data_IF_771863986449
#
_entry.id   IF_771863986449
#
_cell.length_a   1.000
_cell.length_b   1.000
_cell.length_c   1.000
_cell.angle_alpha   90.00
_cell.angle_beta   90.00
_cell.angle_gamma   90.00
#
_symmetry.space_group_name_H-M   'P 1'
#
loop_
_entity.id
_entity.type
_entity.pdbx_description
1 polymer ?
#
# COMPACT_ATOMS: atom_id res chain seq x y z
N UNK A 1 36.99 2.41 -15.43
CA UNK A 1 36.90 1.79 -14.29
C UNK A 1 36.01 0.97 -14.45
N UNK A 2 35.96 -0.35 -14.31
CA UNK A 2 35.05 -1.66 -14.53
C UNK A 2 34.17 -1.47 -13.57
N UNK A 3 32.92 -0.77 -13.91
CA UNK A 3 31.34 -0.37 -12.87
C UNK A 3 30.64 -1.95 -13.04
N UNK A 4 30.29 -2.55 -12.13
CA UNK A 4 29.62 -3.18 -12.01
C UNK A 4 28.16 -2.76 -11.56
N UNK A 5 27.35 -3.53 -12.72
CA UNK A 5 25.82 -3.05 -12.27
C UNK A 5 24.89 -4.41 -11.48
N UNK A 6 24.20 -4.00 -9.75
CA UNK A 6 23.41 -4.83 -9.39
C UNK A 6 22.18 -4.57 -9.90
N UNK A 7 21.28 -5.77 -10.69
CA UNK A 7 20.17 -5.09 -10.78
C UNK A 7 18.76 -6.07 -9.38
N UNK A 8 18.42 -5.01 -8.68
CA UNK A 8 17.73 -6.21 -7.48
C UNK A 8 16.11 -5.92 -7.69
N UNK A 9 15.67 -7.45 -7.44
CA UNK A 9 14.14 -7.32 -7.84
C UNK A 9 13.44 -6.90 -6.39
N UNK A 10 12.38 -6.54 -6.69
CA UNK A 10 11.23 -6.29 -5.36
C UNK A 10 11.30 -7.30 -4.83
N UNK A 11 11.44 -8.65 -4.77
CA UNK A 11 11.19 -10.00 -4.12
C UNK A 11 12.66 -10.27 -3.22
N UNK A 12 13.34 -9.53 -3.37
CA UNK A 12 14.58 -9.61 -2.27
C UNK A 12 14.28 -9.52 -1.31
N UNK A 13 15.07 -10.71 -0.47
CA UNK A 13 14.68 -10.30 1.02
C UNK A 13 15.53 -8.90 1.79
N UNK A 14 15.08 -8.49 2.60
CA UNK A 14 15.86 -7.33 3.14
C UNK A 14 17.15 -7.41 3.62
N UNK A 15 17.69 -8.59 4.34
CA UNK A 15 19.04 -9.09 4.58
C UNK A 15 19.84 -8.77 3.44
N UNK A 16 19.76 -9.59 2.68
CA UNK A 16 20.40 -9.23 1.36
C UNK A 16 20.30 -8.02 0.68
N UNK A 17 19.26 -6.84 1.00
CA UNK A 17 19.03 -6.13 -0.39
C UNK A 17 20.14 -5.14 0.92
N UNK A 18 20.30 -5.02 2.47
CA UNK A 18 20.93 -4.91 3.36
C UNK A 18 22.70 -4.85 3.07
N UNK A 19 22.84 -5.99 3.29
CA UNK A 19 24.27 -6.37 2.35
C UNK A 19 25.01 -5.22 1.37
N UNK A 20 23.78 -5.85 0.21
CA UNK A 20 23.94 -4.97 -1.03
C UNK A 20 24.51 -3.43 -0.98
N UNK A 21 23.24 -2.54 -0.02
CA UNK A 21 23.47 -1.52 0.30
C UNK A 21 24.97 -1.43 0.80
N UNK A 22 25.57 -2.29 1.63
CA UNK A 22 26.72 -2.27 2.09
C UNK A 22 27.92 -2.05 1.66
N UNK A 23 27.32 -3.20 0.73
CA UNK A 23 28.73 -3.42 -0.54
C UNK A 23 29.02 -2.32 -1.44
N UNK A 24 28.15 -1.86 -2.11
CA UNK A 24 27.82 -0.62 -2.81
C UNK A 24 28.29 0.72 -2.11
N UNK A 25 28.55 0.95 -0.92
CA UNK A 25 29.02 1.95 0.31
C UNK A 25 30.93 1.14 0.08
N UNK A 26 30.85 0.37 0.41
CA UNK A 26 32.20 0.24 0.24
C UNK A 26 33.23 0.04 -0.63
N UNK A 27 32.48 -0.51 -1.47
CA UNK A 27 33.12 -0.59 -3.24
C UNK A 27 32.70 0.40 -4.20
N UNK A 28 32.95 1.43 -4.37
CA UNK A 28 32.80 2.66 -5.46
C UNK A 28 32.46 1.96 -6.70
N UNK A 29 32.84 0.73 -7.30
CA UNK A 29 32.44 0.07 -8.79
C UNK A 29 31.60 -0.37 -8.75
N UNK A 30 30.55 -0.71 -7.27
CA UNK A 30 29.36 -1.18 -7.25
C UNK A 30 28.78 -0.29 -7.52
N UNK A 31 27.43 -0.29 -8.52
CA UNK A 31 26.33 -0.01 -8.31
C UNK A 31 24.61 -0.63 -8.47
N UNK A 32 24.13 0.09 -7.17
CA UNK A 32 22.87 -0.72 -7.06
C UNK A 32 21.88 -0.17 -8.18
N UNK A 33 21.09 -0.97 -8.46
CA UNK A 33 19.86 -0.12 -9.76
C UNK A 33 18.21 -1.64 -9.64
N UNK A 34 17.53 -0.71 -9.78
CA UNK A 34 16.02 -1.35 -9.31
C UNK A 34 15.84 -1.69 -11.13
N UNK A 35 14.76 -3.01 -11.50
CA UNK A 35 14.86 -3.01 -12.80
C UNK A 35 13.51 -2.11 -13.25
N UNK A 36 12.80 -1.76 -12.27
CA UNK A 36 11.16 -0.72 -12.27
C UNK A 36 11.27 0.50 -11.71
N UNK A 37 10.84 1.59 -12.31
CA UNK A 37 10.93 2.68 -11.44
C UNK A 37 9.91 2.57 -10.48
N UNK A 38 10.31 2.60 -9.32
CA UNK A 38 9.53 3.21 -8.17
C UNK A 38 9.16 4.12 -7.82
N UNK A 39 9.09 5.53 -8.68
CA UNK A 39 8.27 6.43 -7.94
C UNK A 39 7.08 6.45 -6.90
N UNK A 40 7.27 6.32 -6.07
CA UNK A 40 6.43 5.96 -5.00
C UNK A 40 6.10 7.74 -4.53
N UNK A 41 5.32 8.54 -4.89
CA UNK A 41 5.13 10.02 -5.12
C UNK A 41 4.69 10.27 -3.80
N UNK A 42 5.29 9.51 -2.51
CA UNK A 42 5.03 10.04 -1.49
C UNK A 42 5.82 10.50 -0.66
N UNK A 43 5.81 11.27 -0.03
CA UNK A 43 7.17 12.63 1.17
C UNK A 43 7.20 11.16 2.03
N UNK A 44 8.88 11.02 2.36
CA UNK A 44 9.80 10.33 3.10
C UNK A 44 8.95 10.50 4.59
N UNK A 45 8.27 11.51 5.17
CA UNK A 45 7.39 11.46 6.02
C UNK A 45 5.95 10.52 6.30
N UNK A 46 5.73 10.03 4.84
CA UNK A 46 4.44 8.81 4.86
C UNK A 46 4.50 8.10 4.88
N UNK A 47 5.98 7.53 4.80
CA UNK A 47 6.23 6.03 4.53
C UNK A 47 6.43 5.05 5.38
N UNK A 48 5.64 5.79 6.70
CA UNK A 48 4.84 4.85 7.85
C UNK A 48 3.34 4.57 7.11
N UNK A 49 2.48 4.98 6.15
CA UNK A 49 1.65 4.78 5.22
C UNK A 49 1.83 3.36 4.19
N UNK A 50 2.99 3.16 4.64
CA UNK A 50 3.26 1.74 3.52
C UNK A 50 3.67 0.66 4.29
N UNK A 51 3.08 0.76 5.87
CA UNK A 51 3.64 0.14 6.58
C UNK A 51 2.40 -0.56 7.02
N UNK A 52 1.65 -2.28 6.67
CA UNK A 52 0.56 -2.70 7.10
C UNK A 52 0.38 -3.00 8.49
N UNK A 53 0.02 -2.71 9.20
CA UNK A 53 -0.47 -2.60 10.87
C UNK A 53 -1.66 -3.74 11.05
N UNK A 54 -2.33 -4.51 10.01
CA UNK A 54 -3.46 -5.26 10.40
C UNK A 54 -3.43 -6.47 10.79
N UNK A 55 -3.44 -6.26 12.61
CA UNK A 55 -3.64 -7.76 12.67
C UNK A 55 -4.77 -8.36 12.47
N UNK A 56 -4.47 -9.96 13.03
CA UNK A 56 -5.86 -10.78 12.89
C UNK A 56 -7.34 -9.98 13.89
N UNK A 57 -6.94 -9.78 15.09
CA UNK A 57 -7.73 -9.25 16.27
C UNK A 57 -8.34 -8.19 16.08
N UNK A 58 -7.62 -6.99 15.08
CA UNK A 58 -8.09 -6.35 14.82
C UNK A 58 -9.34 -6.36 13.56
N UNK A 59 -8.96 -7.04 12.61
CA UNK A 59 -10.32 -7.92 11.32
C UNK A 59 -11.29 -8.55 12.46
N UNK A 60 -10.93 -9.24 13.42
CA UNK A 60 -12.14 -9.62 14.27
C UNK A 60 -12.86 -8.76 14.84
N UNK A 61 -12.33 -7.81 15.85
CA UNK A 61 -13.16 -6.48 16.49
C UNK A 61 -13.90 -5.55 15.85
N UNK A 62 -13.43 -5.42 14.20
CA UNK A 62 -13.99 -4.83 13.21
C UNK A 62 -15.55 -4.87 13.27
N UNK A 63 -15.93 -3.94 12.83
CA UNK A 63 -17.23 -4.56 11.73
C UNK A 63 -17.49 -3.73 10.68
N UNK A 64 -16.60 -2.94 10.06
CA UNK A 64 -16.65 -2.22 8.35
C UNK A 64 -14.96 -2.48 8.05
N UNK A 65 -15.08 -2.22 6.85
CA UNK A 65 -13.79 -2.60 6.01
C UNK A 65 -14.23 -1.91 4.88
N UNK A 66 -13.13 -0.63 4.44
CA UNK A 66 -12.81 -0.25 3.08
C UNK A 66 -11.92 -0.90 2.50
N UNK A 67 -11.83 -0.95 0.96
CA UNK A 67 -11.23 -1.68 0.35
C UNK A 67 -11.21 -0.56 -0.47
N UNK A 68 -9.85 -0.11 -1.10
CA UNK A 68 -9.76 1.03 -1.88
C UNK A 68 -8.66 0.99 -3.09
N UNK A 69 -9.17 0.95 -4.39
CA UNK A 69 -8.75 0.14 -5.03
C UNK A 69 -7.35 -1.06 -5.25
N UNK A 70 -8.22 -2.23 -4.44
CA UNK A 70 -7.56 -3.20 -4.20
C UNK A 70 -8.66 -4.45 -4.06
N UNK A 71 -7.88 -5.28 -4.87
CA UNK A 71 -8.77 -6.92 -5.37
C UNK A 71 -7.94 -7.88 -3.95
N UNK A 72 -8.41 -7.94 -2.92
CA UNK A 72 -8.03 -8.88 -2.23
C UNK A 72 -7.74 -10.60 -2.83
N UNK A 73 -9.18 -10.43 -3.36
CA UNK A 73 -9.01 -12.09 -3.83
C UNK A 73 -7.97 -12.40 -4.47
N UNK A 74 -6.80 -11.51 -5.44
CA UNK A 74 -5.62 -11.97 -6.26
C UNK A 74 -4.58 -11.06 -5.73
N UNK A 75 -4.47 -10.23 -5.10
CA UNK A 75 -3.40 -9.68 -4.70
C UNK A 75 -3.24 -9.71 -2.99
N UNK A 76 -4.10 -10.00 -2.20
CA UNK A 76 -3.76 -10.72 -1.03
C UNK A 76 -4.61 -12.21 -0.83
N UNK A 77 -4.95 -13.18 -1.18
CA UNK A 77 -5.44 -14.40 -1.13
C UNK A 77 -6.23 -14.44 0.49
N UNK A 78 -4.72 -14.75 1.55
CA UNK A 78 -5.02 -14.44 3.05
C UNK A 78 -6.08 -13.75 3.64
N UNK A 79 -6.09 -12.21 3.14
CA UNK A 79 -6.47 -11.18 3.68
C UNK A 79 -7.95 -11.36 3.16
N UNK A 80 -7.98 -11.89 1.74
CA UNK A 80 -9.44 -12.34 1.52
C UNK A 80 -10.36 -13.10 2.47
N UNK A 81 -9.30 -14.52 2.74
CA UNK A 81 -9.94 -15.42 3.39
C UNK A 81 -10.45 -15.04 4.55
N UNK A 82 -9.43 -13.98 5.48
CA UNK A 82 -9.60 -13.45 6.76
C UNK A 82 -10.97 -12.30 7.04
N UNK A 83 -11.17 -11.69 5.75
CA UNK A 83 -12.57 -11.02 5.90
C UNK A 83 -13.52 -11.61 5.58
N UNK A 84 -13.21 -12.73 4.93
CA UNK A 84 -14.84 -13.80 4.45
C UNK A 84 -15.10 -13.80 5.51
N UNK A 85 -13.72 -14.53 6.58
CA UNK A 85 -14.24 -15.29 7.79
C UNK A 85 -15.16 -14.91 8.62
N UNK A 86 -14.20 -13.08 8.84
CA UNK A 86 -15.17 -12.59 9.49
C UNK A 86 -16.27 -12.33 9.75
N UNK A 87 -16.95 -11.94 8.10
CA UNK A 87 -18.05 -11.31 7.35
C UNK A 87 -19.14 -12.74 7.66
N UNK A 88 -18.71 -13.93 7.72
CA UNK A 88 -19.15 -15.49 8.07
C UNK A 88 -19.70 -15.05 9.24
N UNK A 89 -19.16 -14.50 10.36
CA UNK A 89 -19.61 -14.04 11.85
C UNK A 89 -20.89 -13.42 11.67
N UNK A 90 -21.50 -12.16 11.19
CA UNK A 90 -22.57 -11.20 10.92
C UNK A 90 -21.58 -9.99 11.52
N UNK A 91 -22.56 -9.28 11.37
CA UNK A 91 -22.33 -7.61 11.28
C UNK A 91 -21.05 -7.17 10.73
N UNK A 92 -20.59 -7.50 9.97
CA UNK A 92 -19.60 -6.74 9.17
C UNK A 92 -19.85 -6.29 7.71
N UNK A 93 -19.69 -5.24 7.51
CA UNK A 93 -20.06 -4.55 5.82
C UNK A 93 -18.68 -4.44 5.50
N UNK A 94 -18.57 -4.59 4.04
CA UNK A 94 -17.18 -4.66 3.09
C UNK A 94 -17.94 -3.03 1.99
N UNK A 95 -17.04 -2.64 2.02
CA UNK A 95 -17.35 -1.56 1.17
C UNK A 95 -16.25 -1.36 -0.15
N UNK A 96 -16.22 -1.13 -1.29
CA UNK A 96 -14.86 -1.50 -2.22
C UNK A 96 -14.94 -0.15 -3.13
N UNK A 97 -13.94 0.90 -2.98
CA UNK A 97 -13.66 1.60 -3.95
C UNK A 97 -12.74 1.36 -4.83
N UNK A 98 -13.11 1.07 -6.05
CA UNK A 98 -12.81 0.90 -7.36
C UNK A 98 -13.50 0.31 -8.63
N UNK A 99 -12.58 -0.67 -9.30
CA UNK A 99 -13.28 -1.58 -10.20
C UNK A 99 -14.20 -2.57 -9.79
N UNK A 100 -15.35 -2.74 -10.14
CA UNK A 100 -15.83 -4.11 -9.90
C UNK A 100 -15.34 -5.27 -9.77
N UNK A 101 -14.99 -5.61 -8.45
CA UNK A 101 -15.03 -6.96 -7.98
C UNK A 101 -15.43 -8.28 -7.68
N UNK A 102 -15.38 -9.25 -7.77
CA UNK A 102 -16.34 -9.94 -7.39
C UNK A 102 -15.14 -10.97 -5.92
N UNK A 103 -15.93 -10.66 -4.92
CA UNK A 103 -14.74 -10.73 -3.78
C UNK A 103 -15.87 -12.40 -3.42
N UNK A 104 -15.63 -13.19 -3.41
CA UNK A 104 -15.95 -14.54 -3.19
C UNK A 104 -17.24 -14.55 -1.57
N UNK A 105 -17.60 -13.35 -1.44
CA UNK A 105 -18.11 -12.63 -0.71
C UNK A 105 -18.68 -11.24 -0.99
N UNK A 106 -19.88 -11.39 0.16
CA UNK A 106 -21.05 -9.62 -0.24
C UNK A 106 -19.70 -8.15 -0.04
N UNK A 107 -19.78 -7.52 -0.86
CA UNK A 107 -19.43 -6.57 -0.91
C UNK A 107 -20.04 -5.26 -1.64
N UNK A 108 -20.40 -4.09 -1.13
CA UNK A 108 -20.85 -2.84 -1.99
C UNK A 108 -19.71 -1.96 -2.89
N UNK A 109 -19.59 -2.28 -4.02
CA UNK A 109 -18.95 -2.10 -4.96
C UNK A 109 -19.63 -0.36 -5.16
N UNK A 110 -18.49 0.28 -5.07
CA UNK A 110 -18.85 2.15 -5.56
C UNK A 110 -17.90 2.54 -6.77
N UNK A 111 -18.46 3.36 -7.88
CA UNK A 111 -17.49 3.84 -8.36
C UNK A 111 -16.02 4.07 -8.57
N UNK A 112 -15.00 3.78 -9.44
CA UNK A 112 -13.86 4.16 -8.70
C UNK A 112 -13.23 5.55 -9.10
N UNK A 113 -14.07 6.52 -9.40
CA UNK A 113 -14.44 8.05 -9.22
C UNK A 113 -13.80 8.49 -7.64
N UNK A 114 -12.64 9.35 -7.85
CA UNK A 114 -12.05 9.92 -6.81
C UNK A 114 -12.86 10.89 -6.38
N UNK A 115 -14.00 11.38 -6.97
CA UNK A 115 -14.64 12.22 -6.48
C UNK A 115 -15.74 11.84 -5.31
N UNK A 116 -16.08 10.67 -5.30
CA UNK A 116 -16.45 9.80 -4.46
C UNK A 116 -15.67 9.90 -2.82
N UNK A 117 -14.39 9.52 -2.99
CA UNK A 117 -13.93 10.28 -1.97
C UNK A 117 -13.95 11.68 -1.21
N UNK A 118 -13.92 12.46 -2.18
CA UNK A 118 -13.97 13.94 -1.71
C UNK A 118 -15.67 14.03 -1.19
N UNK A 119 -16.78 13.40 -1.64
CA UNK A 119 -18.06 13.58 -1.13
C UNK A 119 -18.22 12.53 -0.12
N UNK A 120 -16.94 11.15 0.21
CA UNK A 120 -16.80 10.83 1.62
C UNK A 120 -16.26 11.34 2.82
N UNK A 121 -15.27 12.39 1.92
CA UNK A 121 -14.62 13.50 3.50
C UNK A 121 -15.76 14.40 3.53
N UNK A 122 -16.29 14.96 2.76
CA UNK A 122 -17.14 15.95 2.95
C UNK A 122 -18.69 15.64 3.61
N UNK A 123 -18.78 14.22 4.12
CA UNK A 123 -20.24 14.10 4.76
C UNK A 123 -21.13 14.17 4.17
N UNK A 124 -20.84 13.80 2.72
CA UNK A 124 -22.33 14.31 1.31
C UNK A 124 -22.90 12.82 1.10
N UNK A 125 -22.19 11.55 1.81
CA UNK A 125 -22.52 10.10 1.12
C UNK A 125 -23.27 9.37 1.82
N UNK A 126 -23.89 8.36 1.51
CA UNK A 126 -25.00 7.48 2.30
C UNK A 126 -23.95 6.92 2.95
N UNK A 127 -22.89 6.50 2.54
CA UNK A 127 -21.87 5.59 3.48
C UNK A 127 -20.98 6.22 4.77
N UNK A 128 -21.09 7.48 4.71
CA UNK A 128 -20.54 8.21 5.91
C UNK A 128 -21.49 8.03 6.91
N UNK A 129 -23.23 7.72 7.76
CA UNK A 129 -23.38 7.25 8.62
C UNK A 129 -22.82 6.07 9.09
N UNK A 130 -22.37 4.90 8.42
CA UNK A 130 -21.70 3.74 8.22
C UNK A 130 -20.57 3.70 8.93
N UNK A 131 -19.81 5.10 8.30
CA UNK A 131 -18.78 5.22 9.55
C UNK A 131 -18.42 5.39 10.90
N UNK A 132 -19.60 6.44 10.56
CA UNK A 132 -19.91 7.52 12.32
C UNK A 132 -20.45 5.98 13.49
N UNK A 133 -21.42 4.94 12.98
CA UNK A 133 -21.42 4.18 13.51
C UNK A 133 -20.62 3.00 13.71
N UNK A 134 -19.46 2.66 13.03
CA UNK A 134 -18.86 1.53 12.56
C UNK A 134 -17.73 1.45 14.32
N UNK A 135 -17.92 0.70 14.65
CA UNK A 135 -16.65 -0.11 15.66
C UNK A 135 -15.46 -0.24 15.02
N UNK A 136 -14.45 0.43 15.21
CA UNK A 136 -12.68 0.16 14.71
C UNK A 136 -12.97 -0.51 12.93
N UNK A 137 -13.32 0.69 12.40
CA UNK A 137 -13.35 0.84 11.41
C UNK A 137 -11.73 0.64 10.12
N UNK A 138 -11.51 -0.46 9.52
CA UNK A 138 -10.88 -0.77 8.39
C UNK A 138 -10.47 -0.24 7.40
N UNK A 139 -9.49 0.65 7.07
CA UNK A 139 -9.11 1.05 5.57
C UNK A 139 -7.79 0.52 5.32
N UNK A 140 -7.96 -0.28 3.58
CA UNK A 140 -7.08 -0.96 3.06
C UNK A 140 -6.35 -0.28 1.83
N UNK A 141 -5.93 0.16 1.65
CA UNK A 141 -5.46 0.52 0.21
C UNK A 141 -4.28 -0.12 -0.51
N UNK A 142 -4.34 -0.30 -1.76
CA UNK A 142 -3.04 -0.40 -2.79
C UNK A 142 -2.08 0.62 -3.03
N UNK A 143 -0.84 -0.16 -3.09
CA UNK A 143 0.26 0.91 -3.15
C UNK A 143 0.19 1.13 -4.35
N UNK A 144 -0.04 0.74 -5.61
CA UNK A 144 -0.94 1.25 -6.77
C UNK A 144 -0.94 2.75 -6.82
N UNK A 145 -1.66 2.78 -5.92
CA UNK A 145 -2.43 4.76 -5.69
C UNK A 145 -0.91 5.56 -5.29
N UNK A 146 -0.36 5.07 -5.07
CA UNK A 146 1.09 5.81 -4.68
C UNK A 146 1.93 5.90 -5.93
N UNK A 147 2.03 5.47 -7.01
CA UNK A 147 2.69 5.04 -7.68
C UNK A 147 1.80 6.45 -9.10
N UNK A 148 0.57 6.69 -8.53
CA UNK A 148 -0.17 7.55 -9.40
C UNK A 148 0.45 8.79 -9.82
N UNK A 149 0.26 9.44 -10.46
CA UNK A 149 0.93 11.30 -10.76
C UNK A 149 0.05 12.19 -9.58
N UNK A 150 -0.84 11.84 -9.12
CA UNK A 150 -2.12 12.67 -8.53
C UNK A 150 -2.07 12.01 -6.92
N UNK A 151 -0.87 11.12 -6.50
CA UNK A 151 -0.64 10.47 -5.53
C UNK A 151 -0.66 11.04 -4.13
N UNK A 152 0.11 12.56 -4.52
CA UNK A 152 -0.12 13.84 -3.46
C UNK A 152 -1.66 14.06 -2.61
N UNK A 153 -2.11 14.37 -3.51
CA UNK A 153 -3.91 14.39 -3.58
C UNK A 153 -4.51 13.59 -2.66
N UNK A 154 -4.27 12.13 -3.70
CA UNK A 154 -5.24 10.90 -2.52
C UNK A 154 -4.57 10.60 -1.73
N UNK A 155 -3.00 10.71 -1.31
CA UNK A 155 -2.66 10.40 0.20
C UNK A 155 -3.34 11.60 0.73
N UNK A 156 -3.13 13.25 0.53
CA UNK A 156 -3.63 14.02 1.43
C UNK A 156 -5.45 13.79 1.81
N UNK A 157 -6.43 13.56 0.96
CA UNK A 157 -7.77 12.59 0.89
C UNK A 157 -7.80 11.49 2.14
N UNK A 158 -7.12 10.84 1.99
CA UNK A 158 -7.20 9.73 2.24
C UNK A 158 -6.41 9.66 4.25
N UNK A 159 -5.92 10.78 4.37
CA UNK A 159 -5.13 11.55 5.59
C UNK A 159 -6.34 11.73 6.49
N UNK A 160 -7.15 12.95 5.11
CA UNK A 160 -8.60 13.43 6.06
C UNK A 160 -9.64 12.22 6.16
N UNK A 161 -9.78 11.65 5.73
CA UNK A 161 -11.19 10.55 5.92
C UNK A 161 -10.51 10.08 7.04
N UNK A 162 -9.56 9.33 7.28
CA UNK A 162 -8.73 8.58 8.40
C UNK A 162 -8.83 9.45 10.05
N UNK A 163 -8.45 11.05 9.26
CA UNK A 163 -8.97 11.59 10.75
C UNK A 163 -10.72 12.26 11.23
N UNK A 164 -10.87 12.39 9.86
CA UNK A 164 -12.37 12.09 10.05
C UNK A 164 -13.17 11.22 10.75
N UNK A 165 -13.08 10.11 10.31
CA UNK A 165 -13.08 8.20 11.17
C UNK A 165 -12.77 8.26 12.72
N UNK A 166 -11.60 8.87 13.06
CA UNK A 166 -10.90 8.84 14.41
C UNK A 166 -12.25 10.09 15.48
N UNK A 167 -12.14 11.27 15.09
CA UNK A 167 -13.03 12.24 15.28
C UNK A 167 -14.54 11.51 15.39
N UNK A 168 -14.95 11.04 14.96
CA UNK A 168 -16.34 10.40 15.11
C UNK A 168 -16.60 9.09 15.66
N UNK A 169 -15.96 8.59 15.53
CA UNK A 169 -15.96 6.97 16.16
C UNK A 169 -15.72 6.63 16.92
N UNK A 170 -16.68 6.46 18.00
CA UNK A 170 -16.76 6.73 19.30
C UNK A 170 -15.79 5.75 20.35
N UNK A 171 -15.15 4.71 19.42
CA UNK A 171 -14.43 3.73 20.37
C UNK A 171 -12.88 3.97 19.34
N UNK A 172 -11.89 4.90 19.31
CA UNK A 172 -10.74 4.97 18.19
C UNK A 172 -9.89 4.39 19.09
N UNK A 173 -9.65 3.24 18.36
CA UNK A 173 -8.33 2.80 18.34
C UNK A 173 -7.65 2.59 17.38
N UNK A 174 -6.89 4.23 17.04
CA UNK A 174 -6.12 4.58 15.68
C UNK A 174 -6.72 4.10 14.18
N UNK A 175 -7.42 4.49 13.82
CA UNK A 175 -7.85 3.83 12.62
C UNK A 175 -6.46 4.24 11.86
N UNK A 176 -5.65 3.08 11.10
CA UNK A 176 -4.59 3.46 10.18
C UNK A 176 -5.09 2.91 8.91
N UNK A 177 -4.18 3.79 8.16
CA UNK A 177 -4.72 3.03 6.58
C UNK A 177 -3.52 2.16 6.40
N UNK A 178 -4.22 1.08 6.38
CA UNK A 178 -3.23 -0.21 5.69
C UNK A 178 -2.53 -0.53 4.28
N UNK A 179 -1.99 -0.47 3.82
CA UNK A 179 -1.60 -0.79 2.64
C UNK A 179 -1.59 -2.38 2.18
N UNK A 180 -2.22 -2.83 0.93
CA UNK A 180 -1.61 -3.97 0.62
C UNK A 180 -0.08 -4.08 -0.29
N UNK A 181 0.61 -4.41 0.22
CA UNK A 181 2.19 -4.68 -0.76
C UNK A 181 2.03 -5.56 -1.78
N UNK A 182 2.49 -5.41 -2.63
CA UNK A 182 2.47 -6.84 -4.01
C UNK A 182 3.67 -7.26 -3.73
N UNK A 183 4.58 -7.02 -3.63
CA UNK A 183 6.04 -7.39 -3.47
C UNK A 183 6.50 -7.82 -2.05
N UNK A 184 7.13 -8.79 -1.61
CA UNK A 184 7.96 -8.92 -0.40
C UNK A 184 8.20 -7.82 0.44
N UNK A 185 9.09 -7.10 -0.35
CA UNK A 185 10.04 -6.04 0.06
C UNK A 185 9.97 -4.70 -0.48
N UNK A 186 8.38 -4.16 -0.48
CA UNK A 186 7.83 -3.09 -1.40
C UNK A 186 8.45 -1.80 -0.44
N UNK A 187 8.24 -1.60 0.81
CA UNK A 187 8.91 -0.88 2.10
C UNK A 187 10.48 -0.88 2.13
N UNK A 188 10.97 -1.97 1.88
CA UNK A 188 11.92 -1.97 2.03
C UNK A 188 12.86 -1.24 1.41
N UNK A 189 12.17 -1.33 -0.34
CA UNK A 189 13.07 -0.67 -1.18
C UNK A 189 12.77 1.24 -1.50
N UNK A 190 11.53 1.28 -0.73
CA UNK A 190 10.93 2.73 -0.64
C UNK A 190 11.96 3.20 0.48
N UNK A 191 12.00 2.45 1.56
CA UNK A 191 13.39 3.19 2.34
C UNK A 191 14.67 3.01 2.10
N UNK A 192 15.18 2.51 1.11
CA UNK A 192 16.12 2.46 0.67
C UNK A 192 16.70 3.82 -0.57
N UNK A 193 16.94 5.18 -0.05
CA UNK A 193 17.27 6.05 -0.93
C UNK A 193 18.53 6.39 -2.68
N UNK A 194 19.14 4.93 -2.39
CA UNK A 194 20.48 4.74 -3.13
C UNK A 194 19.87 3.90 -4.28
N UNK A 195 18.86 3.47 -4.36
CA UNK A 195 18.19 2.48 -5.36
C UNK A 195 17.26 3.28 -6.96
N UNK A 196 18.12 3.50 -7.54
CA UNK A 196 17.81 4.27 -8.73
C UNK A 196 17.51 3.37 -9.93
N UNK A 197 16.59 3.93 -10.48
CA UNK A 197 16.23 2.40 -12.20
C UNK A 197 17.27 2.78 -13.04
N UNK A 198 17.61 1.55 -13.16
CA UNK A 198 18.57 1.40 -14.56
C UNK A 198 18.51 1.77 -15.53
N UNK A 199 19.01 2.51 -16.41
CA UNK A 199 19.40 3.89 -17.38
C UNK A 199 20.13 2.61 -18.36
N UNK A 200 19.73 2.95 -19.54
CA UNK A 200 20.22 2.86 -21.03
C UNK A 200 22.24 3.19 -20.78
N UNK A 201 22.73 4.02 -19.96
CA UNK A 201 23.76 4.64 -19.70
C UNK A 201 24.18 3.33 -18.69
N UNK A 202 23.54 3.11 -17.69
CA UNK A 202 24.41 1.86 -16.60
C UNK A 202 24.56 0.98 -18.05
N UNK A 203 23.85 0.38 -18.54
CA UNK A 203 24.08 -0.86 -20.19
C UNK A 203 25.64 -0.27 -20.57
N UNK A 204 25.88 0.70 -21.21
CA UNK A 204 26.74 1.46 -21.56
C UNK A 204 27.95 1.36 -21.05
N UNK A 205 28.04 1.75 -19.92
CA UNK A 205 29.23 2.03 -18.77
C UNK A 205 29.62 0.61 -17.62
N UNK A 206 28.72 -0.25 -17.67
CA UNK A 206 29.38 -1.66 -16.98
C UNK A 206 29.80 -2.59 -17.54
N UNK A 207 30.79 -2.92 -17.20
CA UNK A 207 31.54 -4.55 -17.74
C UNK A 207 30.62 -5.68 -17.35
N UNK A 208 29.86 -5.44 -16.33
CA UNK A 208 29.17 -6.89 -16.34
C UNK A 208 27.95 -6.58 -15.25
N UNK A 209 26.30 -6.93 -15.69
CA UNK A 209 25.07 -6.79 -14.69
C UNK A 209 24.45 -8.08 -14.74
N UNK A 210 24.25 -8.02 -13.02
CA UNK A 210 23.97 -8.54 -12.41
C UNK A 210 22.42 -8.69 -11.70
N UNK A 211 21.75 -9.56 -12.32
CA UNK A 211 20.36 -9.74 -11.52
C UNK A 211 20.03 -10.55 -10.68
N UNK A 212 19.48 -9.72 -9.52
CA UNK A 212 19.54 -10.61 -7.92
C UNK A 212 17.80 -10.46 -7.74
#
# INVERSE_FOLDING_TARGET
PDQITMCVAKNTSLEVLNLLNIFAHKYTFFKLRQPEPQKLNVDLEQNYLLNSGLHDSKILASNMCVLIGVNPRYEGSKLNLKLRSRQLKGNFNVIHLGSLVNLTFYNANITSSTQILKSLIEGNNLFCQGFINSLNPILISSTEIFKRKDSFCLTNMLRLLIKHIDLFSQHSSQSQLNTLNLALNDVGFSNSSNLKTITNLDFKNSTGIYFI
#
